data_IF_226414984305
#
_entry.id   IF_226414984305
#
_cell.length_a   1.000
_cell.length_b   1.000
_cell.length_c   1.000
_cell.angle_alpha   90.00
_cell.angle_beta   90.00
_cell.angle_gamma   90.00
#
_symmetry.space_group_name_H-M   'P 1'
#
loop_
_entity.id
_entity.type
_entity.pdbx_description
1 polymer ?
#
# COMPACT_ATOMS: atom_id res chain seq x y z
N UNK A 1 51.79 9.03 8.97
CA UNK A 1 51.15 8.63 9.74
C UNK A 1 49.81 9.21 9.18
N UNK A 2 49.15 8.41 8.14
CA UNK A 2 47.84 8.60 7.76
C UNK A 2 47.32 7.06 7.33
N UNK A 3 46.93 6.94 8.39
CA UNK A 3 46.00 5.97 8.36
C UNK A 3 44.50 6.04 9.07
N UNK A 4 43.90 6.49 8.16
CA UNK A 4 42.53 7.15 8.93
C UNK A 4 41.66 6.47 7.72
N UNK A 5 41.69 5.18 6.96
CA UNK A 5 40.91 4.90 6.20
C UNK A 5 39.31 4.61 6.49
N UNK A 6 38.15 5.23 6.32
CA UNK A 6 37.10 5.04 6.07
C UNK A 6 36.71 3.60 6.72
N UNK A 7 36.48 3.45 7.52
CA UNK A 7 35.36 2.41 8.17
C UNK A 7 34.21 2.66 7.85
N UNK A 8 33.49 1.24 6.40
CA UNK A 8 32.16 1.89 6.50
C UNK A 8 31.29 1.12 8.12
N UNK A 9 30.79 2.12 8.41
CA UNK A 9 29.64 2.19 9.63
C UNK A 9 29.10 0.87 9.52
N UNK A 10 29.01 -0.33 10.21
CA UNK A 10 28.40 -1.43 10.22
C UNK A 10 26.52 -1.10 10.40
N UNK A 11 25.87 -1.78 9.62
CA UNK A 11 24.44 -1.55 9.65
C UNK A 11 24.02 -2.04 10.97
N UNK A 12 22.99 -1.68 11.42
CA UNK A 12 22.30 -2.61 12.74
C UNK A 12 20.79 -2.52 12.04
N UNK A 13 20.42 -3.54 12.47
CA UNK A 13 18.89 -4.54 12.86
C UNK A 13 18.15 -4.68 13.58
N UNK A 14 16.89 -4.22 13.62
CA UNK A 14 15.77 -4.71 14.95
C UNK A 14 15.65 -5.81 15.09
N UNK A 15 15.99 -6.45 16.34
CA UNK A 15 15.99 -7.81 16.97
C UNK A 15 14.66 -7.63 17.03
N UNK A 16 13.92 -9.14 16.13
CA UNK A 16 13.01 -9.81 16.64
C UNK A 16 12.31 -10.87 17.89
N UNK A 17 11.48 -11.12 17.85
CA UNK A 17 11.30 -12.10 19.08
C UNK A 17 10.96 -13.33 17.31
N UNK A 18 10.66 -14.74 18.22
CA UNK A 18 10.65 -15.69 17.59
C UNK A 18 9.25 -15.85 16.91
N UNK A 19 8.43 -15.08 17.06
CA UNK A 19 7.14 -14.39 16.37
C UNK A 19 7.38 -13.54 14.79
N UNK A 20 8.33 -12.85 15.08
CA UNK A 20 8.56 -12.12 13.95
C UNK A 20 7.91 -10.31 14.70
N UNK A 21 7.89 -10.10 16.37
CA UNK A 21 7.76 -8.94 16.66
C UNK A 21 8.34 -7.93 16.97
N UNK A 22 8.96 -6.88 17.03
CA UNK A 22 9.94 -6.52 17.37
C UNK A 22 10.12 -6.12 19.00
N UNK A 23 11.31 -5.94 19.26
CA UNK A 23 11.78 -6.18 20.66
C UNK A 23 12.17 -5.02 21.34
N UNK A 24 12.35 -4.20 19.98
CA UNK A 24 12.45 -2.87 20.63
C UNK A 24 14.21 -2.64 21.02
N UNK A 25 15.14 -3.56 21.09
CA UNK A 25 16.55 -3.77 20.66
C UNK A 25 17.32 -3.47 18.97
N UNK A 26 18.34 -2.88 19.08
CA UNK A 26 19.02 -2.93 17.82
C UNK A 26 19.96 -3.81 18.14
N UNK A 27 20.43 -4.33 17.00
CA UNK A 27 22.07 -4.80 17.30
C UNK A 27 23.13 -4.63 16.13
N UNK A 28 23.86 -4.61 15.46
CA UNK A 28 25.37 -4.51 14.48
C UNK A 28 24.90 -6.10 13.55
N UNK A 29 24.46 -5.67 12.32
CA UNK A 29 24.42 -6.94 11.53
C UNK A 29 25.75 -8.30 11.73
N UNK A 30 26.82 -7.85 11.99
CA UNK A 30 27.39 -9.20 12.57
C UNK A 30 27.57 -9.92 13.61
N UNK A 31 26.69 -9.42 14.86
CA UNK A 31 26.42 -9.58 15.98
C UNK A 31 24.94 -10.43 15.65
N UNK A 32 24.29 -9.88 15.11
CA UNK A 32 22.82 -10.61 14.74
C UNK A 32 22.78 -11.99 14.49
N UNK A 33 23.79 -12.28 13.31
CA UNK A 33 24.22 -13.29 12.62
C UNK A 33 25.08 -14.11 13.47
N UNK A 34 25.92 -13.52 14.21
CA UNK A 34 26.61 -14.92 15.63
C UNK A 34 25.77 -15.18 16.46
N UNK A 35 24.98 -14.79 16.90
CA UNK A 35 23.78 -14.41 17.94
C UNK A 35 22.75 -15.50 17.66
N UNK A 36 22.77 -15.29 16.08
CA UNK A 36 21.31 -15.88 15.64
C UNK A 36 20.27 -15.40 16.03
N UNK A 37 20.02 -14.17 16.31
CA UNK A 37 18.92 -13.17 16.43
C UNK A 37 18.22 -13.11 15.16
N UNK A 38 16.60 -13.18 15.39
CA UNK A 38 15.68 -13.16 14.79
C UNK A 38 15.79 -11.53 14.27
N UNK A 39 15.45 -11.51 12.95
CA UNK A 39 15.83 -10.11 12.31
C UNK A 39 15.33 -9.98 11.31
N UNK A 40 14.77 -9.27 10.37
CA UNK A 40 14.26 -8.91 8.96
C UNK A 40 14.65 -8.91 7.70
N UNK A 41 14.00 -8.82 6.46
CA UNK A 41 14.74 -8.77 5.13
C UNK A 41 13.32 -8.29 4.80
N UNK A 42 14.05 -8.09 2.94
CA UNK A 42 12.91 -8.07 2.07
C UNK A 42 13.19 -7.98 0.72
N UNK A 43 12.29 -9.04 0.09
CA UNK A 43 12.36 -10.05 -1.27
C UNK A 43 11.90 -9.23 -2.06
N UNK A 44 12.26 -8.66 -3.25
CA UNK A 44 11.09 -8.08 -4.34
C UNK A 44 11.63 -9.40 -5.43
N UNK A 45 10.57 -9.07 -6.10
CA UNK A 45 10.36 -10.05 -7.62
C UNK A 45 9.72 -8.99 -8.68
N UNK A 46 10.29 -8.97 -9.82
CA UNK A 46 10.04 -8.58 -10.67
C UNK A 46 8.97 -9.59 -11.74
N UNK A 47 8.03 -9.52 -11.72
CA UNK A 47 6.93 -10.41 -13.02
C UNK A 47 6.61 -9.66 -14.26
N UNK A 48 6.85 -10.13 -15.40
CA UNK A 48 6.62 -9.62 -16.38
C UNK A 48 5.60 -10.29 -16.80
N UNK A 49 4.37 -10.04 -16.57
CA UNK A 49 2.87 -10.44 -17.19
C UNK A 49 2.60 -11.00 -18.64
N UNK A 50 3.26 -9.95 -19.83
CA UNK A 50 2.51 -10.62 -21.56
C UNK A 50 3.22 -12.16 -21.75
N UNK A 51 5.12 -12.00 -20.96
CA UNK A 51 6.06 -13.00 -21.53
C UNK A 51 5.73 -14.27 -19.96
N UNK A 52 5.31 -13.64 -19.12
CA UNK A 52 4.98 -15.44 -17.90
C UNK A 52 6.30 -15.35 -17.36
N UNK A 53 7.25 -14.26 -17.03
CA UNK A 53 8.50 -14.45 -16.85
C UNK A 53 9.00 -14.06 -15.69
N UNK A 54 10.13 -14.76 -15.08
CA UNK A 54 10.48 -13.21 -13.95
C UNK A 54 11.99 -13.00 -14.11
N UNK A 55 12.50 -11.86 -13.37
CA UNK A 55 13.34 -11.32 -13.08
C UNK A 55 14.09 -11.71 -12.20
N UNK A 56 15.47 -12.44 -12.76
CA UNK A 56 16.13 -12.76 -11.96
C UNK A 56 17.85 -12.32 -11.69
N UNK A 57 18.49 -11.83 -10.72
CA UNK A 57 20.12 -11.77 -10.77
C UNK A 57 20.65 -12.79 -10.97
N UNK A 58 22.04 -12.30 -10.93
CA UNK A 58 23.23 -13.21 -10.71
C UNK A 58 23.78 -12.29 -9.51
N UNK A 59 24.39 -13.49 -8.60
CA UNK A 59 25.11 -12.45 -7.21
C UNK A 59 26.15 -12.06 -7.68
N UNK A 60 27.10 -11.44 -7.24
CA UNK A 60 28.43 -11.17 -7.49
C UNK A 60 29.03 -12.07 -7.12
N UNK A 61 29.83 -12.20 -7.67
CA UNK A 61 31.74 -13.86 -6.98
C UNK A 61 32.35 -13.02 -5.38
N UNK A 62 31.71 -11.77 -5.36
CA UNK A 62 32.48 -11.29 -3.79
C UNK A 62 31.53 -11.72 -2.87
N UNK A 63 30.66 -11.94 -3.39
CA UNK A 63 29.30 -12.25 -1.86
C UNK A 63 29.71 -13.19 -1.03
N UNK A 64 29.19 -12.79 0.06
CA UNK A 64 29.57 -13.45 1.21
C UNK A 64 28.70 -14.80 1.58
N UNK A 65 27.54 -15.17 0.70
CA UNK A 65 26.61 -15.90 0.61
C UNK A 65 26.10 -16.29 -0.96
N UNK A 66 26.03 -17.21 -1.01
CA UNK A 66 25.77 -17.86 -2.69
C UNK A 66 26.47 -17.20 -3.86
N UNK A 67 27.87 -16.87 -3.78
CA UNK A 67 28.35 -16.48 -4.74
C UNK A 67 28.43 -16.40 -6.55
N UNK A 68 28.26 -15.94 -7.16
CA UNK A 68 27.76 -16.03 -8.65
C UNK A 68 26.56 -17.41 -9.06
N UNK A 69 25.43 -17.34 -7.98
CA UNK A 69 24.49 -18.20 -8.39
C UNK A 69 23.21 -16.55 -8.70
N UNK A 70 22.40 -17.58 -9.27
CA UNK A 70 21.25 -17.01 -9.85
C UNK A 70 20.03 -16.90 -8.73
N UNK A 71 19.53 -15.37 -8.23
CA UNK A 71 18.75 -15.57 -7.34
C UNK A 71 17.70 -14.51 -7.87
N UNK A 72 16.30 -14.11 -6.79
CA UNK A 72 15.04 -13.40 -6.64
C UNK A 72 16.03 -12.06 -7.47
N UNK A 73 15.27 -11.06 -7.97
CA UNK A 73 14.93 -10.02 -8.68
C UNK A 73 15.84 -8.94 -7.69
N UNK A 74 15.55 -9.30 -6.52
CA UNK A 74 16.42 -8.12 -5.46
C UNK A 74 16.11 -8.71 -4.20
N UNK A 75 17.09 -8.26 -3.36
CA UNK A 75 17.10 -9.06 -1.52
C UNK A 75 17.57 -8.04 -0.57
N UNK A 76 17.11 -7.62 0.17
CA UNK A 76 17.94 -7.11 1.22
C UNK A 76 17.46 -6.45 2.18
N UNK A 77 18.58 -6.77 3.70
CA UNK A 77 18.13 -6.48 5.09
C UNK A 77 17.54 -5.04 5.69
N UNK A 78 16.40 -5.53 6.48
CA UNK A 78 15.64 -3.72 6.88
C UNK A 78 16.76 -3.17 7.65
N UNK A 79 17.16 -2.16 7.78
CA UNK A 79 17.95 -1.32 8.70
C UNK A 79 17.10 -1.06 9.71
N UNK A 80 17.77 -0.86 10.95
CA UNK A 80 16.99 -0.49 12.28
C UNK A 80 16.19 0.66 11.92
N UNK A 81 14.77 0.60 12.32
CA UNK A 81 13.59 1.62 12.11
C UNK A 81 13.27 2.03 10.94
N UNK A 82 13.99 1.29 9.41
CA UNK A 82 13.42 1.15 8.34
C UNK A 82 12.07 0.58 8.07
N UNK A 83 11.17 0.79 6.94
CA UNK A 83 9.73 0.54 7.17
C UNK A 83 10.53 -0.72 5.86
N UNK A 84 9.64 -1.83 5.64
CA UNK A 84 9.75 -3.06 4.80
C UNK A 84 9.73 -2.47 3.26
N UNK A 85 8.91 -1.33 2.69
CA UNK A 85 8.51 -1.22 1.64
C UNK A 85 9.69 0.20 1.00
N UNK A 86 10.28 0.79 2.02
CA UNK A 86 11.29 1.72 2.16
C UNK A 86 12.69 1.01 1.52
N UNK A 87 12.55 -0.16 2.16
CA UNK A 87 13.69 -1.00 1.53
C UNK A 87 13.67 -1.80 0.66
N UNK A 88 12.63 -2.00 0.61
CA UNK A 88 12.47 -3.11 -1.08
C UNK A 88 12.33 -1.78 -1.95
N UNK A 89 12.25 -1.02 -1.56
CA UNK A 89 12.47 0.34 -3.18
C UNK A 89 13.82 0.58 -2.50
N UNK A 90 14.85 0.93 -1.65
CA UNK A 90 16.21 1.53 -1.75
C UNK A 90 16.65 0.15 -2.23
N UNK A 91 16.81 -1.25 -2.01
CA UNK A 91 17.53 -2.50 -2.32
C UNK A 91 17.21 -2.58 -4.22
N UNK A 92 16.12 -2.64 -4.59
CA UNK A 92 15.73 -2.50 -6.05
C UNK A 92 16.69 -1.34 -6.70
N UNK A 93 16.55 -0.55 -6.34
CA UNK A 93 17.49 1.28 -6.51
C UNK A 93 18.78 1.06 -6.65
N UNK A 94 19.40 0.27 -5.21
CA UNK A 94 20.87 -0.06 -5.46
C UNK A 94 21.44 -0.97 -6.16
N UNK A 95 21.23 -2.23 -6.16
CA UNK A 95 21.17 -3.24 -7.10
C UNK A 95 20.76 -2.99 -8.57
N UNK A 96 20.09 -2.81 -8.83
CA UNK A 96 19.20 -2.87 -10.12
C UNK A 96 19.08 -1.48 -11.03
N UNK A 97 19.10 -0.32 -10.18
CA UNK A 97 18.95 0.97 -10.74
C UNK A 97 17.65 1.11 -11.02
N UNK A 98 16.53 0.66 -10.27
CA UNK A 98 15.06 0.49 -10.93
C UNK A 98 14.78 1.64 -9.72
N UNK A 99 13.89 2.73 -10.04
CA UNK A 99 13.03 3.46 -9.18
C UNK A 99 11.68 3.55 -9.65
N UNK A 100 10.53 2.75 -8.57
CA UNK A 100 9.52 2.35 -8.54
C UNK A 100 8.82 3.15 -7.50
N UNK A 101 7.19 3.62 -7.62
CA UNK A 101 6.27 4.15 -6.83
C UNK A 101 6.18 3.36 -6.00
N UNK A 102 5.52 3.61 -4.84
CA UNK A 102 4.89 2.66 -3.72
C UNK A 102 4.10 1.78 -4.27
N UNK A 103 3.33 2.23 -5.26
CA UNK A 103 1.92 1.67 -5.74
C UNK A 103 2.59 0.64 -7.02
N UNK A 104 3.36 0.45 -6.92
CA UNK A 104 3.92 -0.51 -7.78
C UNK A 104 4.45 -2.20 -6.66
N UNK A 105 4.39 -1.90 -5.91
CA UNK A 105 4.94 -2.66 -4.46
C UNK A 105 3.62 -3.72 -4.46
N UNK A 106 3.24 -4.95 -4.50
CA UNK A 106 2.08 -5.45 -3.85
C UNK A 106 2.79 -6.08 -2.57
N UNK A 107 2.62 -6.26 -1.50
CA UNK A 107 2.88 -7.32 -0.32
C UNK A 107 2.28 -8.63 -0.99
N UNK A 108 2.75 -9.39 -0.29
CA UNK A 108 2.63 -10.94 -1.07
C UNK A 108 1.90 -11.56 0.73
N UNK A 109 3.23 -11.66 1.05
CA UNK A 109 3.39 -12.17 2.87
C UNK A 109 4.55 -12.65 3.22
N UNK A 110 4.65 -12.84 4.76
CA UNK A 110 5.94 -13.15 5.47
C UNK A 110 6.48 -14.51 5.16
N UNK A 111 7.70 -15.20 5.55
CA UNK A 111 7.84 -16.18 6.22
C UNK A 111 9.34 -16.11 6.27
N UNK A 112 9.52 -17.19 7.12
CA UNK A 112 10.69 -17.30 8.39
C UNK A 112 11.85 -18.13 7.69
N UNK A 113 13.16 -17.60 7.56
CA UNK A 113 14.13 -18.77 6.82
C UNK A 113 15.01 -18.71 8.15
N UNK A 114 15.09 -19.85 8.01
CA UNK A 114 16.33 -20.47 9.21
C UNK A 114 17.00 -21.27 8.58
N UNK A 115 18.46 -20.26 8.04
CA UNK A 115 19.83 -21.21 7.40
C UNK A 115 21.21 -20.96 8.38
N UNK A 116 22.26 -21.85 8.50
CA UNK A 116 23.38 -22.04 8.96
C UNK A 116 24.24 -21.68 7.84
N UNK A 117 25.46 -20.95 7.61
CA UNK A 117 26.45 -21.22 6.47
C UNK A 117 27.69 -20.71 7.10
N UNK A 118 28.52 -21.07 6.47
CA UNK A 118 30.29 -20.59 7.01
C UNK A 118 30.33 -21.23 8.04
N UNK A 119 30.57 -22.97 7.67
CA UNK A 119 31.19 -23.92 8.77
C UNK A 119 30.58 -23.68 10.14
N UNK A 120 29.15 -23.13 10.50
CA UNK A 120 28.04 -22.94 11.64
C UNK A 120 28.58 -21.17 12.57
N UNK A 121 29.05 -20.67 11.49
CA UNK A 121 29.76 -18.96 11.81
C UNK A 121 28.57 -18.05 11.66
N UNK A 122 27.82 -18.36 10.73
CA UNK A 122 26.94 -17.20 10.64
C UNK A 122 25.46 -18.04 10.32
N UNK A 123 24.42 -17.23 11.29
CA UNK A 123 23.58 -17.98 11.89
C UNK A 123 22.22 -16.97 11.46
N UNK A 124 21.63 -17.27 9.92
CA UNK A 124 20.52 -16.31 9.19
C UNK A 124 19.40 -17.07 10.21
N UNK A 125 18.50 -16.04 10.91
CA UNK A 125 17.31 -16.20 10.95
C UNK A 125 16.26 -15.21 10.42
N UNK A 126 15.75 -15.19 8.87
CA UNK A 126 15.53 -13.92 8.76
C UNK A 126 13.81 -13.95 8.47
N UNK A 127 12.73 -12.83 8.77
CA UNK A 127 11.89 -12.52 8.39
C UNK A 127 11.71 -12.11 6.84
N UNK A 128 11.04 -12.71 5.90
CA UNK A 128 11.66 -12.38 4.11
C UNK A 128 10.04 -12.22 4.04
N UNK A 129 9.94 -10.16 4.23
CA UNK A 129 8.66 -9.75 3.56
C UNK A 129 8.84 -9.54 2.15
N UNK A 130 8.01 -10.41 1.14
CA UNK A 130 7.91 -10.28 0.02
C UNK A 130 7.08 -9.47 -0.41
N UNK A 131 7.77 -9.10 -1.38
CA UNK A 131 7.01 -7.99 -2.39
C UNK A 131 6.83 -8.58 -4.08
N UNK A 132 5.77 -8.18 -4.80
CA UNK A 132 6.04 -8.75 -6.31
C UNK A 132 5.61 -7.19 -6.89
N UNK A 133 6.20 -6.69 -7.86
CA UNK A 133 6.24 -5.75 -8.94
C UNK A 133 5.76 -6.54 -10.64
N UNK A 134 4.58 -6.38 -10.65
CA UNK A 134 4.25 -6.78 -12.02
C UNK A 134 4.26 -5.77 -12.98
N UNK A 135 4.78 -5.88 -13.84
CA UNK A 135 5.64 -5.39 -15.07
C UNK A 135 4.51 -5.94 -16.44
N UNK A 136 4.10 -4.91 -17.84
CA UNK A 136 3.79 -5.41 -18.34
C UNK A 136 4.38 -6.46 -19.28
N UNK A 137 5.66 -5.78 -19.55
CA UNK A 137 6.37 -6.40 -20.54
C UNK A 137 7.65 -6.63 -19.40
N UNK A 138 8.71 -7.25 -19.94
CA UNK A 138 10.34 -7.09 -19.91
C UNK A 138 11.21 -6.06 -19.60
N UNK A 139 11.65 -5.73 -18.56
CA UNK A 139 12.48 -4.17 -18.44
C UNK A 139 13.78 -4.57 -19.60
N UNK A 140 14.09 -3.53 -20.45
CA UNK A 140 15.24 -4.05 -21.40
C UNK A 140 16.69 -4.06 -20.59
N UNK A 141 17.76 -5.03 -20.71
CA UNK A 141 18.47 -5.68 -20.15
C UNK A 141 19.42 -3.94 -20.05
N UNK A 142 20.08 -3.27 -21.25
CA UNK A 142 20.46 -2.15 -21.15
C UNK A 142 19.71 -1.19 -20.08
N UNK A 143 18.32 -1.20 -19.51
CA UNK A 143 17.90 -0.04 -18.83
C UNK A 143 18.31 -0.17 -17.35
N UNK A 144 18.78 -1.57 -16.55
CA UNK A 144 19.42 -1.47 -15.48
C UNK A 144 21.21 -0.82 -15.14
N UNK A 145 21.12 -0.77 -13.93
CA UNK A 145 22.67 0.00 -13.59
C UNK A 145 23.03 -0.84 -11.98
N UNK A 146 24.08 -1.64 -12.35
CA UNK A 146 24.21 -2.53 -11.34
C UNK A 146 25.15 -2.24 -10.76
N UNK A 147 24.36 -2.19 -9.28
CA UNK A 147 26.22 -1.83 -8.41
C UNK A 147 26.96 -3.42 -8.21
N UNK A 148 28.24 -2.97 -8.78
CA UNK A 148 28.90 -4.26 -9.26
C UNK A 148 29.69 -5.47 -7.91
N UNK A 149 29.25 -5.04 -6.92
CA UNK A 149 29.50 -5.23 -5.61
C UNK A 149 28.58 -6.50 -5.52
N UNK A 150 27.18 -6.31 -6.01
CA UNK A 150 26.06 -6.98 -5.77
C UNK A 150 25.65 -7.73 -6.57
N UNK A 151 25.41 -7.30 -7.54
CA UNK A 151 25.57 -8.55 -9.09
C UNK A 151 26.10 -7.59 -10.10
N UNK A 152 26.09 -8.69 -11.07
CA UNK A 152 26.55 -9.24 -12.33
C UNK A 152 26.10 -9.20 -13.44
N UNK A 153 24.71 -9.88 -13.35
CA UNK A 153 24.47 -10.20 -14.39
C UNK A 153 22.59 -9.87 -14.16
N UNK A 154 21.63 -10.02 -14.91
CA UNK A 154 20.12 -10.18 -14.98
C UNK A 154 19.96 -10.76 -16.11
N UNK A 155 18.56 -11.69 -15.72
CA UNK A 155 17.97 -12.33 -17.11
C UNK A 155 16.54 -12.95 -16.56
N UNK A 156 15.57 -12.67 -17.69
CA UNK A 156 14.27 -13.11 -17.81
C UNK A 156 14.11 -14.72 -17.86
N UNK A 157 13.63 -15.33 -17.47
CA UNK A 157 13.00 -16.94 -17.01
C UNK A 157 11.64 -17.09 -16.94
N UNK A 158 10.77 -18.18 -17.25
CA UNK A 158 9.41 -18.32 -17.04
C UNK A 158 9.84 -19.06 -15.93
N UNK A 159 8.34 -18.62 -14.97
CA UNK A 159 8.15 -18.68 -13.46
C UNK A 159 8.00 -20.20 -13.29
N UNK A 160 7.53 -21.04 -14.08
CA UNK A 160 7.49 -22.60 -14.33
C UNK A 160 8.45 -23.31 -13.89
N UNK A 161 9.64 -22.99 -15.36
CA UNK A 161 10.75 -22.96 -15.76
C UNK A 161 11.63 -22.84 -14.60
N UNK A 162 11.47 -21.94 -14.10
CA UNK A 162 12.56 -21.48 -12.63
C UNK A 162 11.94 -22.61 -11.54
N UNK A 163 10.75 -22.26 -11.16
CA UNK A 163 10.17 -23.53 -10.15
C UNK A 163 10.46 -24.64 -10.38
N UNK A 164 10.53 -25.20 -11.39
CA UNK A 164 11.53 -26.65 -12.28
C UNK A 164 12.34 -26.48 -11.61
N UNK A 165 13.46 -25.92 -11.92
CA UNK A 165 15.10 -25.59 -11.83
C UNK A 165 14.76 -25.60 -10.22
N UNK A 166 14.51 -25.02 -9.45
CA UNK A 166 14.46 -24.90 -8.06
C UNK A 166 14.04 -26.54 -7.63
N UNK A 167 12.89 -27.22 -8.42
CA UNK A 167 12.34 -28.34 -7.61
C UNK A 167 13.64 -29.47 -7.98
N UNK A 168 14.41 -29.50 -8.67
CA UNK A 168 15.35 -30.52 -8.97
C UNK A 168 17.01 -29.69 -8.30
N UNK A 169 16.83 -28.52 -7.86
CA UNK A 169 18.16 -28.55 -6.80
C UNK A 169 18.98 -27.85 -7.85
N UNK A 170 18.95 -27.15 -8.82
CA UNK A 170 20.10 -26.79 -10.01
C UNK A 170 20.96 -26.04 -9.35
N UNK A 171 21.98 -26.49 -9.21
CA UNK A 171 23.32 -25.70 -8.79
C UNK A 171 23.36 -24.55 -9.11
N UNK A 172 23.23 -23.82 -9.56
CA UNK A 172 23.34 -22.51 -10.56
C UNK A 172 22.46 -21.84 -9.92
N UNK A 173 21.44 -22.22 -9.02
CA UNK A 173 20.63 -20.97 -8.89
C UNK A 173 21.02 -21.12 -6.92
N UNK A 174 20.10 -20.06 -6.30
CA UNK A 174 20.05 -20.01 -4.54
C UNK A 174 18.94 -21.49 -4.42
N UNK A 175 19.39 -22.18 -3.59
CA UNK A 175 18.16 -22.89 -3.13
C UNK A 175 17.04 -22.54 -2.47
N UNK A 176 16.00 -21.72 -3.25
CA UNK A 176 14.87 -21.74 -2.47
C UNK A 176 14.07 -23.03 -3.04
N UNK A 177 13.44 -23.04 -1.22
CA UNK A 177 12.27 -24.26 -1.32
C UNK A 177 11.26 -24.08 -1.75
N UNK A 178 10.66 -25.41 -2.71
CA UNK A 178 9.21 -25.29 -3.50
C UNK A 178 8.11 -25.73 -3.33
N UNK A 179 8.12 -26.88 -1.98
CA UNK A 179 7.37 -27.06 -0.96
C UNK A 179 6.98 -26.65 0.72
N UNK A 180 7.62 -25.65 0.63
CA UNK A 180 7.36 -24.57 2.07
C UNK A 180 6.81 -23.46 1.63
N UNK A 181 7.04 -22.43 2.86
CA UNK A 181 6.53 -21.04 2.16
C UNK A 181 6.67 -20.17 1.26
N UNK A 182 7.91 -20.31 0.38
CA UNK A 182 8.36 -20.04 -0.85
C UNK A 182 7.28 -20.25 -2.08
N UNK A 183 7.04 -21.83 -1.99
CA UNK A 183 5.66 -22.05 -3.07
C UNK A 183 4.66 -20.77 -3.35
N UNK A 184 4.39 -20.27 -2.42
CA UNK A 184 3.51 -19.34 -2.05
C UNK A 184 3.48 -18.55 -3.25
N UNK A 185 4.48 -17.58 -3.77
CA UNK A 185 4.69 -16.58 -4.73
C UNK A 185 4.24 -17.87 -6.23
N UNK A 186 4.88 -18.93 -6.58
CA UNK A 186 4.26 -19.53 -7.95
C UNK A 186 2.58 -20.01 -7.50
N UNK A 187 2.12 -20.12 -6.55
CA UNK A 187 0.35 -20.52 -6.33
C UNK A 187 -0.21 -19.11 -6.82
N UNK A 188 0.42 -17.97 -5.91
CA UNK A 188 -0.26 -17.15 -6.60
C UNK A 188 -0.46 -16.53 -8.13
N UNK A 189 1.29 -16.60 -8.74
CA UNK A 189 0.82 -16.46 -10.12
C UNK A 189 0.03 -17.50 -10.56
N UNK A 190 0.31 -18.88 -9.97
CA UNK A 190 -0.62 -19.67 -10.99
C UNK A 190 -1.96 -19.48 -10.67
N UNK A 191 -2.51 -19.17 -9.73
CA UNK A 191 -4.08 -19.18 -9.50
C UNK A 191 -4.15 -17.56 -10.54
N UNK A 192 -3.26 -16.81 -10.17
CA UNK A 192 -3.92 -15.09 -10.56
C UNK A 192 -4.39 -15.48 -12.48
N UNK A 193 -3.10 -16.12 -12.90
CA UNK A 193 -3.36 -16.49 -14.57
C UNK A 193 -4.22 -17.64 -14.96
N UNK A 194 -4.42 -18.47 -14.19
CA UNK A 194 -4.70 -19.81 -14.54
C UNK A 194 -6.24 -19.93 -14.91
N UNK A 195 -7.52 -19.08 -14.82
CA UNK A 195 -8.47 -18.80 -14.65
C UNK A 195 -8.84 -18.36 -15.92
N UNK A 196 -9.80 -18.49 -16.99
CA UNK A 196 -10.24 -17.90 -18.32
C UNK A 196 -11.76 -17.14 -17.68
N UNK A 197 -11.94 -16.57 -18.80
CA UNK A 197 -12.58 -15.11 -18.51
C UNK A 197 -13.60 -15.61 -18.35
N UNK A 198 -14.42 -16.68 -18.07
CA UNK A 198 -15.85 -17.37 -18.40
C UNK A 198 -15.68 -18.00 -16.84
N UNK A 199 -14.77 -18.87 -16.48
CA UNK A 199 -14.90 -19.19 -14.93
C UNK A 199 -15.25 -18.19 -14.06
N UNK A 200 -14.37 -17.30 -14.27
CA UNK A 200 -14.16 -15.40 -13.32
C UNK A 200 -15.47 -14.73 -13.60
N UNK A 201 -15.97 -15.11 -14.73
CA UNK A 201 -17.43 -13.90 -14.86
C UNK A 201 -18.43 -14.87 -14.09
N UNK A 202 -18.42 -16.39 -14.26
CA UNK A 202 -19.61 -17.15 -14.05
C UNK A 202 -19.50 -16.80 -11.90
N UNK A 203 -17.93 -16.63 -11.36
CA UNK A 203 -17.98 -17.22 -10.23
C UNK A 203 -18.49 -15.58 -9.56
N UNK A 204 -18.00 -14.52 -10.26
CA UNK A 204 -18.37 -12.75 -9.29
C UNK A 204 -20.21 -12.81 -9.87
N UNK A 205 -20.15 -13.62 -11.06
CA UNK A 205 -21.58 -13.21 -10.93
C UNK A 205 -22.91 -13.88 -9.78
N UNK A 206 -22.24 -15.29 -9.29
CA UNK A 206 -22.99 -15.97 -8.59
C UNK A 206 -22.84 -15.18 -6.96
N UNK A 207 -21.24 -14.39 -6.73
CA UNK A 207 -21.78 -13.39 -5.46
C UNK A 207 -22.72 -12.21 -5.66
N UNK A 208 -22.69 -12.04 -6.97
CA UNK A 208 -23.71 -10.42 -7.48
C UNK A 208 -24.67 -11.21 -6.81
N UNK A 209 -25.33 -12.00 -7.39
CA UNK A 209 -27.30 -12.64 -7.40
C UNK A 209 -27.33 -12.73 -5.81
N UNK A 210 -26.61 -12.60 -4.89
CA UNK A 210 -26.47 -12.28 -3.58
C UNK A 210 -27.84 -11.25 -2.92
N UNK A 211 -27.14 -10.10 -4.11
CA UNK A 211 -27.54 -8.42 -3.68
C UNK A 211 -28.81 -8.66 -5.11
N UNK A 212 -29.75 -7.95 -4.59
CA UNK A 212 -31.08 -8.48 -5.20
C UNK A 212 -31.43 -6.80 -5.47
N UNK A 213 -31.14 -5.98 -6.67
CA UNK A 213 -31.55 -4.60 -7.33
C UNK A 213 -32.74 -4.16 -6.85
N UNK A 214 -32.59 -3.22 -5.94
CA UNK A 214 -34.09 -2.55 -5.17
C UNK A 214 -33.93 -0.84 -5.84
N UNK A 215 -34.79 -0.34 -6.95
CA UNK A 215 -34.63 0.88 -6.75
C UNK A 215 -35.02 1.56 -6.41
N UNK A 216 -34.59 2.65 -5.64
CA UNK A 216 -34.89 3.81 -4.38
C UNK A 216 -35.10 5.05 -5.19
N UNK A 217 -36.82 5.20 -4.99
CA UNK A 217 -36.85 6.77 -5.28
C UNK A 217 -37.55 7.47 -4.09
N UNK A 218 -37.31 8.54 -4.56
CA UNK A 218 -37.76 9.34 -3.72
C UNK A 218 -39.16 10.55 -3.74
N UNK A 219 -40.25 10.64 -3.09
CA UNK A 219 -41.56 11.71 -3.47
C UNK A 219 -40.82 13.19 -3.31
N UNK A 220 -40.87 13.88 -4.00
CA UNK A 220 -40.35 15.27 -3.98
C UNK A 220 -41.02 16.28 -4.14
N UNK A 221 -42.58 15.80 -4.03
CA UNK A 221 -43.59 16.68 -4.17
C UNK A 221 -43.74 17.78 -3.18
N UNK A 222 -43.48 17.49 -1.95
CA UNK A 222 -43.14 18.32 -1.09
C UNK A 222 -42.67 19.22 -1.07
N UNK A 223 -41.02 19.35 -1.87
CA UNK A 223 -39.99 19.95 -1.81
C UNK A 223 -40.04 21.39 -2.64
N UNK A 224 -39.79 22.22 -2.35
CA UNK A 224 -39.87 23.55 -3.08
C UNK A 224 -38.89 23.51 -4.05
N UNK A 225 -38.92 24.21 -4.83
CA UNK A 225 -37.49 24.74 -5.65
C UNK A 225 -36.52 24.77 -5.29
N UNK A 226 -36.13 25.61 -4.56
CA UNK A 226 -35.28 25.97 -3.85
C UNK A 226 -34.45 24.85 -2.79
N UNK A 227 -35.31 23.89 -2.11
CA UNK A 227 -34.40 23.25 -1.01
C UNK A 227 -34.40 21.46 -2.66
N UNK A 228 -35.26 21.90 -3.88
CA UNK A 228 -34.57 20.50 -4.91
C UNK A 228 -33.08 21.75 -5.61
N UNK A 229 -33.09 22.39 -5.61
CA UNK A 229 -31.91 22.99 -5.90
C UNK A 229 -30.70 22.53 -4.92
N UNK A 230 -30.71 22.59 -3.16
CA UNK A 230 -29.98 22.54 -2.50
C UNK A 230 -29.67 20.99 -2.29
N UNK A 231 -30.87 20.30 -2.83
CA UNK A 231 -30.72 18.97 -2.74
C UNK A 231 -29.31 18.45 -3.62
N UNK A 232 -30.02 18.71 -4.61
CA UNK A 232 -28.36 18.74 -6.06
C UNK A 232 -27.48 19.08 -5.61
N UNK A 233 -27.46 19.97 -4.81
CA UNK A 233 -25.68 20.63 -4.14
C UNK A 233 -25.11 19.30 -2.83
N UNK A 234 -26.58 18.80 -2.40
CA UNK A 234 -25.83 17.99 -0.88
C UNK A 234 -25.37 16.29 -1.62
N UNK A 235 -26.41 16.27 -2.75
CA UNK A 235 -25.64 15.44 -3.60
C UNK A 235 -23.94 15.45 -3.99
N UNK A 236 -24.22 16.22 -4.64
CA UNK A 236 -22.42 16.85 -5.48
C UNK A 236 -21.57 16.42 -4.28
N UNK A 237 -22.12 17.00 -3.19
CA UNK A 237 -21.01 16.97 -1.80
C UNK A 237 -20.69 15.68 -0.95
N UNK A 238 -21.92 14.98 -0.95
CA UNK A 238 -21.85 13.17 -1.18
C UNK A 238 -21.01 12.70 -2.08
N UNK A 239 -21.23 12.74 -2.61
CA UNK A 239 -20.10 11.93 -4.35
C UNK A 239 -18.95 12.56 -3.87
N UNK A 240 -18.20 13.76 -3.34
CA UNK A 240 -16.95 14.13 -2.89
C UNK A 240 -16.57 13.53 -1.54
N UNK A 241 -17.43 13.05 -0.67
CA UNK A 241 -17.10 12.27 0.81
C UNK A 241 -17.03 10.88 0.21
N UNK A 242 -17.34 10.15 -0.96
CA UNK A 242 -17.16 8.97 -1.15
C UNK A 242 -14.91 9.16 -2.08
N UNK A 243 -15.41 9.93 -2.38
CA UNK A 243 -13.67 10.06 -3.14
C UNK A 243 -12.85 9.83 -1.92
N UNK A 244 -13.13 10.81 -0.47
CA UNK A 244 -12.53 10.74 0.63
C UNK A 244 -12.45 8.77 1.01
N UNK A 245 -13.81 8.09 1.31
CA UNK A 245 -13.68 7.31 1.35
C UNK A 245 -12.62 6.10 1.08
N UNK A 246 -12.88 6.04 -0.45
CA UNK A 246 -12.30 5.43 -1.27
C UNK A 246 -10.80 5.06 -0.72
N UNK A 247 -10.07 6.91 -0.14
CA UNK A 247 -8.48 6.93 -0.08
C UNK A 247 -8.69 6.93 1.35
N UNK A 248 -9.78 6.68 2.23
CA UNK A 248 -9.79 5.74 3.67
C UNK A 248 -9.26 4.58 3.69
N UNK A 249 -10.01 3.75 2.65
CA UNK A 249 -10.37 1.83 2.93
C UNK A 249 -8.94 1.83 2.12
N UNK A 250 -8.49 2.53 0.88
CA UNK A 250 -6.77 1.91 0.71
C UNK A 250 -6.30 3.39 -0.07
N UNK A 251 -4.96 3.14 0.19
CA UNK A 251 -4.39 4.99 -0.74
C UNK A 251 -4.46 4.70 -2.21
N UNK A 252 -4.54 3.53 -3.15
CA UNK A 252 -4.68 3.26 -4.49
C UNK A 252 -6.17 3.23 -5.26
N UNK A 253 -6.88 2.48 -4.32
CA UNK A 253 -8.09 2.47 -4.48
C UNK A 253 -8.90 3.68 -5.15
N UNK A 254 -8.94 4.47 -5.39
CA UNK A 254 -9.17 5.49 -6.67
C UNK A 254 -9.11 5.36 -8.14
N UNK A 255 -7.61 4.96 -8.10
CA UNK A 255 -7.06 4.30 -9.12
C UNK A 255 -7.57 3.24 -9.42
N UNK A 256 -7.61 2.02 -8.83
CA UNK A 256 -8.55 1.03 -9.08
C UNK A 256 -10.18 1.08 -9.63
N UNK A 257 -10.75 1.77 -8.76
CA UNK A 257 -11.99 2.06 -8.68
C UNK A 257 -12.40 2.77 -10.72
N UNK A 258 -11.59 3.95 -10.99
CA UNK A 258 -11.58 4.94 -12.08
C UNK A 258 -11.47 3.60 -13.25
N UNK A 259 -10.03 2.76 -13.53
CA UNK A 259 -9.76 1.67 -13.84
C UNK A 259 -10.67 0.64 -14.43
N UNK A 260 -11.63 0.19 -13.43
CA UNK A 260 -12.68 -0.80 -13.39
C UNK A 260 -14.33 0.05 -14.13
N UNK A 261 -14.02 1.35 -14.21
CA UNK A 261 -15.71 1.89 -14.57
C UNK A 261 -15.10 2.28 -16.23
N UNK A 262 -14.30 2.69 -15.94
CA UNK A 262 -13.34 3.03 -17.43
C UNK A 262 -13.68 2.01 -18.71
N UNK A 263 -13.41 0.61 -18.06
CA UNK A 263 -13.52 -0.43 -18.56
C UNK A 263 -14.69 -1.05 -18.77
N UNK A 264 -15.89 -1.04 -18.02
CA UNK A 264 -16.79 -1.91 -17.75
C UNK A 264 -17.86 -2.17 -19.27
N UNK A 265 -17.41 -2.06 -20.27
CA UNK A 265 -18.25 -2.00 -21.19
C UNK A 265 -17.39 -2.89 -22.14
N UNK A 266 -15.73 -2.97 -21.79
CA UNK A 266 -15.17 -4.00 -22.49
C UNK A 266 -15.40 -5.34 -22.84
N UNK A 267 -15.92 -6.55 -21.93
CA UNK A 267 -16.39 -7.34 -21.75
C UNK A 267 -17.57 -7.60 -20.84
N UNK A 268 -18.38 -8.76 -20.72
CA UNK A 268 -18.70 -9.43 -19.58
C UNK A 268 -17.82 -9.09 -18.05
N UNK A 269 -16.97 -10.14 -18.20
CA UNK A 269 -16.23 -9.86 -17.23
C UNK A 269 -16.20 -8.66 -16.77
N UNK A 270 -15.10 -7.57 -17.45
CA UNK A 270 -15.28 -6.10 -16.70
C UNK A 270 -16.46 -5.42 -16.26
N UNK A 271 -17.44 -5.85 -17.23
CA UNK A 271 -18.61 -5.33 -16.31
C UNK A 271 -19.18 -6.07 -15.09
N UNK A 272 -18.82 -7.04 -14.62
CA UNK A 272 -19.32 -7.71 -13.42
C UNK A 272 -18.03 -7.29 -12.33
N UNK A 273 -16.97 -7.16 -12.80
CA UNK A 273 -15.73 -6.79 -11.79
C UNK A 273 -16.38 -5.52 -11.59
N UNK A 274 -16.91 -4.17 -12.37
CA UNK A 274 -17.17 -3.04 -11.96
C UNK A 274 -18.25 -3.31 -10.68
N UNK A 275 -19.51 -3.66 -11.59
CA UNK A 275 -21.06 -3.83 -10.74
C UNK A 275 -20.04 -4.22 -9.49
N UNK A 276 -19.77 -5.38 -9.40
CA UNK A 276 -19.14 -6.15 -7.54
C UNK A 276 -18.54 -5.30 -7.00
N UNK A 277 -17.69 -4.78 -7.44
CA UNK A 277 -16.49 -3.67 -6.89
C UNK A 277 -17.38 -2.21 -6.96
N UNK A 278 -18.62 -1.80 -7.15
CA UNK A 278 -19.15 -0.71 -6.68
C UNK A 278 -19.86 -1.13 -5.78
N UNK A 279 -20.57 -1.83 -5.21
CA UNK A 279 -20.85 -2.71 -4.36
C UNK A 279 -20.22 -2.59 -2.60
N UNK A 280 -18.64 -3.27 -3.36
CA UNK A 280 -18.25 -3.48 -2.10
C UNK A 280 -16.88 -2.09 -1.68
N UNK A 281 -17.12 -1.10 -2.66
CA UNK A 281 -16.13 -0.05 -2.85
C UNK A 281 -14.49 -0.48 -2.61
N UNK A 282 -14.44 -1.80 -2.90
CA UNK A 282 -12.76 -2.38 -2.29
C UNK A 282 -12.83 -3.49 -3.57
N UNK A 283 -11.77 -4.19 -3.39
CA UNK A 283 -11.29 -5.41 -3.99
C UNK A 283 -11.60 -6.92 -3.23
N UNK A 284 -12.31 -6.62 -2.27
CA UNK A 284 -12.71 -7.30 -1.25
C UNK A 284 -13.97 -7.63 -1.18
N UNK A 285 -14.64 -8.91 -1.07
CA UNK A 285 -16.08 -9.56 -0.64
C UNK A 285 -16.19 -8.91 0.97
N UNK A 286 -17.16 -7.60 1.04
CA UNK A 286 -18.06 -8.07 2.35
C UNK A 286 -18.28 -8.46 3.14
N UNK A 287 -19.43 -9.60 1.97
CA UNK A 287 -19.63 -10.94 2.49
C UNK A 287 -19.02 -12.34 2.74
N UNK A 288 -17.60 -12.29 2.35
CA UNK A 288 -17.15 -13.37 2.33
C UNK A 288 -16.01 -13.13 3.16
N UNK A 289 -15.88 -12.75 4.69
CA UNK A 289 -14.51 -12.02 5.03
C UNK A 289 -13.49 -12.05 4.53
N UNK A 290 -13.84 -10.08 3.89
CA UNK A 290 -13.25 -9.47 2.88
C UNK A 290 -12.13 -10.03 2.03
N UNK A 291 -12.69 -11.59 1.67
CA UNK A 291 -11.41 -12.40 0.74
C UNK A 291 -11.78 -11.47 -0.76
N UNK A 292 -10.28 -11.11 -1.35
CA UNK A 292 -10.27 -10.43 -2.63
C UNK A 292 -11.00 -11.21 -3.61
N UNK A 293 -11.82 -10.54 -4.21
CA UNK A 293 -12.31 -11.07 -6.02
C UNK A 293 -11.47 -11.04 -6.93
N UNK A 294 -10.75 -9.42 -6.82
CA UNK A 294 -9.60 -8.86 -7.82
C UNK A 294 -8.25 -9.49 -7.44
N UNK A 295 -7.68 -9.77 -8.33
CA UNK A 295 -6.14 -9.78 -7.98
C UNK A 295 -5.51 -8.05 -8.75
N UNK A 296 -4.10 -7.99 -8.49
CA UNK A 296 -3.24 -7.07 -9.21
C UNK A 296 -3.53 -6.91 -10.68
N UNK A 297 -3.47 -7.89 -11.30
CA UNK A 297 -3.46 -8.70 -12.86
C UNK A 297 -4.83 -7.36 -13.28
N UNK A 298 -5.96 -7.28 -12.68
CA UNK A 298 -6.89 -6.77 -12.93
C UNK A 298 -7.02 -5.05 -12.58
N UNK A 299 -6.12 -4.73 -11.79
CA UNK A 299 -5.12 -3.09 -11.59
C UNK A 299 -5.28 -2.53 -13.09
N UNK A 300 -5.02 -1.13 -12.46
CA UNK A 300 -4.66 -0.51 -13.66
C UNK A 300 -2.87 -0.17 -13.56
N UNK A 301 -2.83 0.22 -15.39
CA UNK A 301 -1.66 0.31 -15.69
C UNK A 301 -0.97 1.37 -15.67
N UNK A 302 -0.32 1.80 -15.47
CA UNK A 302 0.45 3.22 -14.89
C UNK A 302 2.23 3.08 -15.97
N UNK A 303 2.28 3.95 -16.22
CA UNK A 303 3.57 4.09 -17.13
C UNK A 303 4.84 4.96 -16.03
N UNK A 304 5.49 4.51 -15.85
CA UNK A 304 6.67 5.32 -15.27
C UNK A 304 7.77 5.56 -16.07
N UNK A 305 8.16 7.10 -17.01
CA UNK A 305 9.01 7.15 -17.71
C UNK A 305 10.36 7.29 -16.82
N UNK A 306 10.53 7.33 -15.67
CA UNK A 306 12.23 7.84 -14.92
C UNK A 306 12.38 6.73 -14.03
N UNK A 307 11.75 5.47 -14.45
CA UNK A 307 12.18 4.04 -13.38
C UNK A 307 13.85 3.71 -13.67
N UNK A 308 14.31 4.02 -14.81
CA UNK A 308 15.68 3.24 -15.06
C UNK A 308 16.59 4.30 -16.11
N UNK A 309 17.73 4.09 -15.90
CA UNK A 309 18.21 3.86 -17.23
C UNK A 309 17.61 4.29 -18.53
N UNK A 310 17.64 5.97 -19.42
CA UNK A 310 17.17 5.96 -20.41
C UNK A 310 17.65 4.74 -22.02
N UNK A 311 16.34 4.06 -22.29
CA UNK A 311 16.62 3.56 -23.66
C UNK A 311 16.65 4.05 -25.01
N UNK A 312 16.57 4.16 -25.65
CA UNK A 312 16.33 4.86 -27.42
C UNK A 312 15.11 3.99 -27.44
N UNK A 313 14.13 4.94 -27.72
CA UNK A 313 12.63 4.34 -28.23
C UNK A 313 11.96 3.31 -27.21
N UNK A 314 12.35 3.24 -25.92
CA UNK A 314 11.25 2.78 -25.11
C UNK A 314 11.22 4.07 -24.10
N UNK A 315 9.74 4.26 -24.30
CA UNK A 315 8.94 5.14 -23.34
C UNK A 315 9.15 5.02 -21.54
N UNK A 316 9.54 3.92 -20.91
CA UNK A 316 9.81 3.67 -19.20
C UNK A 316 8.89 2.53 -19.46
N UNK A 317 8.43 2.44 -17.98
CA UNK A 317 8.15 1.01 -18.10
C UNK A 317 6.09 0.74 -17.25
N UNK A 318 5.97 0.33 -17.97
CA UNK A 318 4.69 0.03 -17.73
C UNK A 318 4.25 -1.30 -16.65
N UNK A 319 3.07 -0.97 -15.36
CA UNK A 319 3.53 -1.40 -14.08
C UNK A 319 2.14 -1.82 -13.81
N UNK A 320 1.53 -2.48 -13.51
CA UNK A 320 0.03 -2.60 -12.42
C UNK A 320 0.48 -2.32 -11.29
N UNK A 321 -0.66 -0.78 -11.14
CA UNK A 321 -0.72 -0.73 -9.59
C UNK A 321 -1.13 -1.87 -8.51
N UNK A 322 -0.17 -1.81 -8.00
CA UNK A 322 -0.62 -2.70 -7.10
C UNK A 322 -1.46 -2.82 -5.57
N UNK A 323 -1.97 -3.83 -5.88
CA UNK A 323 -3.36 -3.45 -4.27
C UNK A 323 -3.09 -4.43 -3.33
N UNK A 324 -3.41 -4.68 -1.63
CA UNK A 324 -3.15 -5.17 -1.03
C UNK A 324 -3.92 -6.70 -0.95
N UNK A 325 -3.81 -8.11 -1.10
CA UNK A 325 -4.40 -9.16 -1.16
C UNK A 325 -5.24 -8.99 0.13
N UNK A 326 -5.10 -8.67 0.98
CA UNK A 326 -6.09 -9.03 2.12
C UNK A 326 -6.16 -7.00 2.63
N UNK A 327 -7.28 -7.03 2.96
CA UNK A 327 -7.85 -5.18 3.03
C UNK A 327 -6.63 -5.30 4.84
N UNK A 328 -6.21 -4.27 4.83
CA UNK A 328 -5.06 -3.91 6.20
C UNK A 328 -6.17 -3.74 6.91
N UNK A 329 -5.90 -3.89 8.31
CA UNK A 329 -6.21 -3.71 9.09
C UNK A 329 -6.51 -1.90 9.64
N UNK A 330 -5.75 -1.61 9.48
CA UNK A 330 -5.45 -0.10 9.17
C UNK A 330 -6.13 0.61 8.67
N UNK A 331 -6.73 0.01 7.39
CA UNK A 331 -7.04 0.56 6.20
C UNK A 331 -5.77 1.84 5.64
N UNK A 332 -6.26 2.75 5.48
CA UNK A 332 -5.35 3.67 5.45
C UNK A 332 -4.65 5.62 6.33
N UNK A 333 -5.50 4.57 7.68
CA UNK A 333 -5.60 5.63 8.43
C UNK A 333 -3.99 5.75 9.26
N UNK A 334 -3.14 4.33 8.90
CA UNK A 334 -2.05 4.57 9.94
C UNK A 334 -0.84 3.97 8.63
N UNK A 335 0.33 4.38 8.60
CA UNK A 335 1.45 3.35 7.71
C UNK A 335 1.35 2.06 7.96
N UNK A 336 1.18 1.28 6.36
CA UNK A 336 0.71 0.20 6.15
C UNK A 336 1.93 -0.79 7.22
N UNK A 337 3.43 -0.58 7.55
CA UNK A 337 4.30 -0.80 8.46
C UNK A 337 4.20 -0.98 9.26
N UNK A 338 3.26 -0.09 10.00
CA UNK A 338 3.09 0.38 11.69
C UNK A 338 2.61 -0.56 11.80
N UNK A 339 3.55 -1.23 13.40
CA UNK A 339 2.93 -2.08 14.46
C UNK A 339 2.28 -1.49 15.38
N UNK A 340 1.72 -2.34 16.18
CA UNK A 340 0.84 -1.45 17.75
C UNK A 340 1.64 -1.13 18.25
N UNK A 341 3.01 -1.73 18.85
CA UNK A 341 4.04 -1.43 19.58
C UNK A 341 4.44 -0.09 19.14
N UNK A 342 4.69 -0.18 17.87
CA UNK A 342 5.31 0.86 17.08
C UNK A 342 4.67 2.62 18.04
N UNK A 343 3.50 1.94 17.44
CA UNK A 343 2.19 3.07 17.70
C UNK A 343 2.19 3.57 19.53
N UNK A 344 1.71 2.52 19.98
CA UNK A 344 2.24 3.11 21.53
C UNK A 344 3.29 3.67 22.37
N UNK A 345 4.49 3.28 21.76
CA UNK A 345 5.54 4.04 22.32
C UNK A 345 5.52 5.15 21.41
N UNK A 346 5.31 5.44 20.49
CA UNK A 346 5.02 6.89 20.09
C UNK A 346 4.30 7.58 20.52
N UNK A 347 3.05 6.93 20.84
CA UNK A 347 1.21 7.85 21.66
C UNK A 347 2.38 8.20 23.11
N UNK A 348 3.24 7.36 23.64
CA UNK A 348 3.27 7.33 25.20
C UNK A 348 4.49 8.41 25.13
N UNK A 349 5.00 8.87 24.45
CA UNK A 349 6.04 9.88 23.87
C UNK A 349 5.51 11.67 24.01
N UNK A 350 4.15 11.26 23.68
CA UNK A 350 3.52 12.48 23.77
C UNK A 350 2.87 12.89 25.08
N UNK A 351 2.13 14.81 25.15
CA UNK A 351 1.70 15.17 26.15
C UNK A 351 0.44 14.94 26.16
N UNK A 352 -0.88 15.10 27.10
CA UNK A 352 -1.98 14.18 27.35
C UNK A 352 -2.79 14.59 26.11
N UNK A 353 -2.85 15.88 25.77
CA UNK A 353 -3.50 16.61 24.94
C UNK A 353 -3.47 15.83 23.45
N UNK A 354 -2.10 15.56 22.98
CA UNK A 354 -1.66 15.06 22.36
C UNK A 354 -2.32 13.43 21.59
N UNK A 355 -2.37 13.18 23.29
CA UNK A 355 -2.22 11.33 23.06
C UNK A 355 -3.86 11.70 22.80
N UNK A 356 -5.22 12.04 23.95
CA UNK A 356 -5.92 11.97 23.34
C UNK A 356 -6.31 12.72 21.77
N UNK A 357 -5.64 13.55 21.13
CA UNK A 357 -5.48 13.35 19.10
C UNK A 357 -5.40 12.47 18.93
N UNK A 358 -4.13 11.47 19.29
CA UNK A 358 -3.97 10.66 18.67
C UNK A 358 -4.58 9.83 18.89
N UNK A 359 -5.28 9.43 19.54
CA UNK A 359 -6.08 8.30 19.79
C UNK A 359 -7.96 8.61 19.21
N UNK A 360 -8.23 9.98 18.78
CA UNK A 360 -9.23 10.81 18.10
C UNK A 360 -9.66 10.36 16.91
N UNK A 361 -10.72 10.37 16.33
CA UNK A 361 -11.72 10.22 15.66
C UNK A 361 -11.26 10.82 14.35
N UNK A 362 -10.83 11.87 14.41
CA UNK A 362 -10.39 13.20 13.13
C UNK A 362 -9.15 13.33 12.54
N UNK A 363 -8.00 12.26 12.81
CA UNK A 363 -6.56 12.08 12.94
C UNK A 363 -6.34 11.06 11.97
N UNK A 364 -5.42 11.53 11.13
CA UNK A 364 -4.60 10.49 10.20
C UNK A 364 -2.93 10.55 11.40
N UNK A 365 -2.17 8.66 11.04
CA UNK A 365 -1.25 8.70 11.66
C UNK A 365 -0.36 8.42 10.36
N UNK A 366 0.61 8.89 10.10
CA UNK A 366 1.68 8.90 9.01
C UNK A 366 3.10 8.99 9.40
N UNK A 367 3.74 8.77 8.53
CA UNK A 367 5.29 8.70 8.14
C UNK A 367 5.79 9.77 8.14
N UNK A 368 6.52 10.88 9.08
CA UNK A 368 7.13 12.43 8.05
C UNK A 368 7.99 12.09 7.11
N UNK A 369 8.26 11.17 6.33
CA UNK A 369 9.21 10.47 5.67
C UNK A 369 8.13 10.85 4.15
N UNK A 370 6.43 10.77 4.67
CA UNK A 370 5.31 10.63 3.45
C UNK A 370 4.87 12.00 3.06
N UNK A 371 5.73 12.99 4.29
CA UNK A 371 5.05 14.29 4.09
C UNK A 371 5.38 15.49 2.82
N UNK A 372 7.00 14.84 2.76
CA UNK A 372 7.86 15.07 1.86
C UNK A 372 7.96 14.86 0.27
N UNK A 373 6.59 13.59 0.25
CA UNK A 373 6.75 13.38 -1.48
C UNK A 373 5.65 14.18 -2.22
N UNK A 374 5.24 15.16 -1.77
CA UNK A 374 4.33 16.01 -2.37
C UNK A 374 4.71 17.21 -3.57
N UNK A 375 5.90 17.19 -4.39
CA UNK A 375 6.47 17.69 -4.88
C UNK A 375 7.41 16.82 -6.14
N UNK A 376 7.01 16.64 -7.21
CA UNK A 376 7.59 16.07 -8.61
C UNK A 376 9.19 16.31 -8.75
N UNK A 377 10.08 15.84 -7.96
CA UNK A 377 11.61 15.48 -7.72
C UNK A 377 11.97 14.68 -6.87
N UNK A 378 11.94 13.19 -7.10
CA UNK A 378 12.77 12.11 -7.23
C UNK A 378 14.81 12.61 -7.66
N UNK A 379 15.22 13.03 -6.70
CA UNK A 379 16.39 13.11 -6.59
C UNK A 379 16.92 12.22 -5.90
N UNK A 380 18.21 12.06 -5.94
CA UNK A 380 19.11 10.75 -5.71
C UNK A 380 19.30 11.21 -4.08
N UNK A 381 18.94 12.38 -3.42
CA UNK A 381 19.45 12.85 -2.07
C UNK A 381 18.59 12.06 -1.36
N UNK A 382 17.42 11.42 -0.91
CA UNK A 382 16.66 11.26 -0.41
C UNK A 382 17.23 10.17 0.53
N UNK A 383 18.23 9.24 0.16
CA UNK A 383 18.65 8.01 0.52
C UNK A 383 20.06 8.57 1.41
N UNK A 384 20.18 9.74 2.37
CA UNK A 384 20.63 10.29 2.97
C UNK A 384 20.86 9.33 4.60
N UNK A 385 21.90 8.58 4.60
CA UNK A 385 22.06 7.81 6.27
C UNK A 385 22.51 8.90 6.93
N UNK A 386 21.28 9.05 7.71
CA UNK A 386 21.64 9.89 9.23
C UNK A 386 21.01 8.55 9.77
N UNK A 387 21.72 7.14 10.17
CA UNK A 387 21.46 6.16 11.27
C UNK A 387 21.65 6.54 12.50
N UNK A 388 20.84 7.32 12.90
CA UNK A 388 20.70 7.68 14.55
C UNK A 388 19.40 6.72 15.05
N UNK A 389 19.61 6.08 15.72
CA UNK A 389 18.91 5.51 16.43
C UNK A 389 18.09 6.44 16.40
N UNK A 390 16.87 6.60 16.16
CA UNK A 390 15.75 7.32 16.71
C UNK A 390 15.12 6.99 18.30
N UNK A 391 15.41 7.52 19.09
CA UNK A 391 14.49 7.01 20.34
C UNK A 391 12.83 7.10 20.43
N UNK A 392 12.68 7.83 19.33
CA UNK A 392 10.95 8.12 19.01
C UNK A 392 10.96 7.79 17.56
N UNK A 393 9.52 7.12 17.43
CA UNK A 393 8.89 6.26 16.32
C UNK A 393 9.23 7.50 14.87
N UNK A 394 9.05 7.35 14.11
CA UNK A 394 8.84 8.37 13.34
C UNK A 394 7.42 8.28 12.59
N UNK A 395 6.51 9.39 13.21
CA UNK A 395 4.94 8.97 13.35
C UNK A 395 4.58 10.80 13.30
N UNK A 396 3.61 10.81 12.61
CA UNK A 396 2.83 12.32 13.13
C UNK A 396 1.53 12.28 13.06
N UNK A 397 1.00 12.69 13.60
CA UNK A 397 -1.27 13.58 13.58
C UNK A 397 -1.40 14.18 12.29
N UNK A 398 -1.99 13.61 11.47
CA UNK A 398 -2.30 14.71 10.40
C UNK A 398 -3.85 14.56 10.60
N UNK A 399 -4.72 15.96 11.00
CA UNK A 399 -5.84 16.01 11.35
C UNK A 399 -6.54 15.99 9.82
N UNK A 400 -7.77 14.77 9.86
CA UNK A 400 -8.74 14.97 8.51
C UNK A 400 -9.10 16.41 7.63
N UNK A 401 -9.10 17.70 8.11
CA UNK A 401 -8.99 18.93 7.30
C UNK A 401 -8.02 19.32 6.26
N UNK A 402 -6.84 18.56 7.26
CA UNK A 402 -5.41 18.85 6.45
C UNK A 402 -5.42 17.69 5.39
N UNK A 403 -5.23 16.49 5.75
CA UNK A 403 -5.20 15.27 5.04
C UNK A 403 -6.51 14.67 3.49
N UNK A 404 -7.12 15.59 3.44
CA UNK A 404 -8.37 15.15 2.62
C UNK A 404 -8.77 16.67 2.47
N UNK A 405 -8.01 17.95 2.92
CA UNK A 405 -8.00 19.42 2.52
C UNK A 405 -9.03 19.33 0.93
N UNK A 406 -8.15 18.98 0.23
CA UNK A 406 -8.71 19.16 -1.63
C UNK A 406 -10.37 19.12 -1.58
N UNK A 407 -10.80 17.78 -1.16
CA UNK A 407 -12.21 17.48 -0.93
C UNK A 407 -12.90 17.65 -0.40
N UNK A 408 -11.97 18.09 1.19
CA UNK A 408 -13.39 18.73 2.20
C UNK A 408 -13.77 20.17 2.09
N UNK A 409 -12.49 21.16 1.28
CA UNK A 409 -12.90 22.59 0.68
C UNK A 409 -13.61 22.18 -0.20
N UNK A 410 -14.00 21.30 -1.53
CA UNK A 410 -14.92 20.96 -2.18
C UNK A 410 -16.83 20.75 -1.74
N UNK A 411 -16.50 19.88 -0.86
CA UNK A 411 -17.43 19.93 -0.03
C UNK A 411 -18.02 21.00 0.28
N UNK A 412 -17.22 21.32 1.21
CA UNK A 412 -17.38 23.22 2.14
C UNK A 412 -18.21 23.58 1.55
N UNK A 413 -17.50 24.20 0.48
CA UNK A 413 -17.94 24.74 -0.64
C UNK A 413 -19.75 24.69 -1.13
N UNK A 414 -19.51 23.21 -1.82
CA UNK A 414 -21.10 22.84 -1.95
C UNK A 414 -22.31 23.03 -0.89
N UNK A 415 -21.37 22.68 0.45
CA UNK A 415 -22.73 22.72 1.62
C UNK A 415 -23.12 24.27 2.24
N UNK A 416 -22.07 25.35 1.99
CA UNK A 416 -22.34 26.71 1.87
C UNK A 416 -23.37 27.01 1.20
N UNK A 417 -23.08 26.74 -0.45
CA UNK A 417 -24.07 26.81 -1.40
C UNK A 417 -25.34 26.52 -1.41
N UNK A 418 -25.40 25.72 -0.29
CA UNK A 418 -26.77 24.39 -0.25
C UNK A 418 -27.73 25.29 1.42
N UNK A 419 -26.95 25.49 1.75
CA UNK A 419 -27.46 25.91 2.97
C UNK A 419 -27.39 27.98 2.42
N UNK A 420 -27.44 28.56 1.66
CA UNK A 420 -27.67 29.65 1.17
C UNK A 420 -28.62 29.74 0.78
N UNK A 421 -29.28 28.60 0.00
CA UNK A 421 -30.68 28.10 -0.82
C UNK A 421 -31.74 28.15 -0.05
N UNK A 422 -31.22 27.29 0.85
CA UNK A 422 -32.65 26.43 1.86
C UNK A 422 -32.96 27.48 2.25
N UNK A 423 -34.84 27.72 2.76
CA UNK A 423 -35.43 28.45 3.57
C UNK A 423 -35.66 28.02 5.13
N UNK A 424 -35.43 26.71 4.97
CA UNK A 424 -35.12 26.33 6.70
C UNK A 424 -33.83 26.79 6.97
N UNK A 425 -34.23 27.67 9.07
CA UNK A 425 -32.86 28.06 9.18
C UNK A 425 -32.18 26.99 9.76
N UNK A 426 -33.14 26.07 10.33
CA UNK A 426 -32.41 24.35 11.08
C UNK A 426 -31.48 24.00 10.23
N UNK A 427 -32.04 23.74 8.69
CA UNK A 427 -31.17 23.18 7.67
C UNK A 427 -29.81 24.27 7.36
N UNK A 428 -30.07 25.70 7.14
CA UNK A 428 -29.14 26.20 6.68
C UNK A 428 -27.99 26.73 8.08
N UNK A 429 -28.13 26.38 9.34
CA UNK A 429 -27.52 26.27 10.53
C UNK A 429 -26.56 24.79 10.24
N UNK A 430 -27.38 23.68 9.96
CA UNK A 430 -26.37 22.55 9.99
C UNK A 430 -25.60 22.86 9.20
N UNK A 431 -25.88 22.87 7.22
CA UNK A 431 -25.07 23.17 6.53
C UNK A 431 -23.67 23.90 6.40
N UNK A 432 -23.99 25.08 6.73
CA UNK A 432 -22.61 25.77 7.34
C UNK A 432 -21.87 25.53 8.19
N UNK A 433 -22.55 25.17 9.73
CA UNK A 433 -21.79 24.21 10.61
C UNK A 433 -21.41 22.93 9.78
N UNK A 434 -21.64 22.24 9.51
CA UNK A 434 -20.77 20.93 8.57
C UNK A 434 -19.92 21.86 7.55
N UNK A 435 -19.84 22.27 6.72
CA UNK A 435 -18.72 22.97 5.80
C UNK A 435 -17.75 23.89 6.85
N UNK A 436 -18.22 24.43 7.88
CA UNK A 436 -17.19 24.78 8.22
C UNK A 436 -16.19 23.96 9.10
N UNK A 437 -16.65 23.37 10.17
CA UNK A 437 -16.05 21.95 10.82
C UNK A 437 -15.35 20.83 9.94
N UNK A 438 -15.53 20.58 8.41
CA UNK A 438 -14.77 20.18 7.55
C UNK A 438 -13.61 20.78 7.02
N UNK A 439 -13.38 22.06 7.55
CA UNK A 439 -11.95 22.93 7.23
C UNK A 439 -11.36 23.02 8.60
N UNK A 440 -12.06 23.17 10.00
CA UNK A 440 -11.71 23.42 11.21
C UNK A 440 -11.26 22.15 11.56
N UNK A 441 -11.70 20.99 11.51
CA UNK A 441 -11.79 19.70 12.48
C UNK A 441 -12.34 19.67 13.44
N UNK A 442 -13.43 20.55 13.96
CA UNK A 442 -13.64 20.66 15.29
C UNK A 442 -15.61 20.54 14.61
N UNK A 443 -16.41 19.31 14.94
CA UNK A 443 -17.39 19.08 14.79
C UNK A 443 -18.70 19.59 15.75
N UNK A 444 -18.22 19.54 17.26
CA UNK A 444 -19.32 19.67 17.86
C UNK A 444 -20.33 20.39 17.51
N UNK A 445 -19.98 22.16 17.53
CA UNK A 445 -20.96 22.68 16.87
C UNK A 445 -22.28 22.34 15.96
N UNK A 446 -21.65 21.41 15.06
CA UNK A 446 -22.14 20.79 13.83
C UNK A 446 -23.08 19.74 13.77
N UNK A 447 -22.39 19.09 15.17
CA UNK A 447 -23.65 17.81 15.37
C UNK A 447 -24.58 18.20 16.29
N UNK A 448 -24.37 19.20 17.09
CA UNK A 448 -25.66 20.15 17.71
C UNK A 448 -26.91 20.16 17.10
N UNK A 449 -25.92 21.26 15.57
CA UNK A 449 -27.27 21.33 14.89
C UNK A 449 -27.84 20.69 14.06
N UNK A 450 -27.17 19.28 13.94
CA UNK A 450 -27.73 18.09 13.36
C UNK A 450 -28.97 17.67 13.88
N UNK A 451 -28.68 17.36 15.58
CA UNK A 451 -29.54 17.07 16.78
C UNK A 451 -31.01 17.76 16.29
N UNK A 452 -30.69 19.09 16.14
CA UNK A 452 -31.55 20.06 16.45
C UNK A 452 -32.31 20.61 14.98
N UNK A 453 -32.02 19.63 13.97
CA UNK A 453 -32.48 19.69 12.53
C UNK A 453 -34.21 19.95 12.55
N UNK A 454 -34.90 20.73 11.76
CA UNK A 454 -36.29 20.84 11.78
C UNK A 454 -36.64 21.12 9.80
N UNK A 455 -36.38 20.06 9.16
CA UNK A 455 -36.22 20.71 8.08
C UNK A 455 -37.01 19.36 7.00
N UNK A 456 -37.28 19.57 6.26
CA UNK A 456 -38.05 18.80 4.83
C UNK A 456 -36.88 17.77 4.02
N UNK A 457 -35.96 18.17 4.41
CA UNK A 457 -34.63 17.56 4.38
C UNK A 457 -33.92 17.15 4.89
N UNK A 458 -33.20 15.82 5.29
CA UNK A 458 -32.63 15.13 6.26
C UNK A 458 -30.95 14.75 5.83
N UNK A 459 -30.49 15.26 6.48
CA UNK A 459 -28.92 14.93 5.72
C UNK A 459 -27.57 14.99 7.00
N UNK A 460 -27.07 13.80 6.87
CA UNK A 460 -25.79 13.35 7.90
C UNK A 460 -24.66 13.36 6.80
N UNK A 461 -23.59 14.15 6.79
CA UNK A 461 -22.37 14.22 6.30
C UNK A 461 -21.78 14.48 7.25
N UNK A 462 -20.44 13.34 7.26
CA UNK A 462 -19.45 13.82 7.90
C UNK A 462 -18.59 12.08 8.22
N UNK A 463 -17.16 12.52 9.08
CA UNK A 463 -16.52 11.38 9.45
C UNK A 463 -17.49 10.92 11.16
N UNK A 464 -18.03 9.37 10.91
CA UNK A 464 -18.50 9.20 11.96
C UNK A 464 -18.59 7.52 12.48
N UNK A 465 -17.99 6.79 11.64
CA UNK A 465 -17.96 5.54 12.21
C UNK A 465 -16.74 4.53 11.99
N UNK A 466 -16.35 3.74 12.87
CA UNK A 466 -14.36 3.67 13.32
C UNK A 466 -14.77 2.12 12.62
N UNK A 467 -15.65 1.48 11.95
CA UNK A 467 -15.58 0.10 11.72
C UNK A 467 -14.62 -0.17 10.40
N UNK A 468 -14.26 0.69 9.83
CA UNK A 468 -12.59 0.98 8.82
C UNK A 468 -11.51 0.39 9.64
N UNK A 469 -10.94 0.97 10.84
CA UNK A 469 -10.18 0.64 11.40
C UNK A 469 -10.29 -0.37 12.45
N UNK A 470 -9.68 -1.79 11.85
CA UNK A 470 -10.10 -3.02 12.29
C UNK A 470 -8.64 -3.16 13.44
N UNK A 471 -7.71 -1.77 12.92
CA UNK A 471 -6.59 -1.73 14.08
C UNK A 471 -6.76 -1.93 15.31
N UNK A 472 -6.90 -0.68 15.57
CA UNK A 472 -7.81 0.50 16.98
C UNK A 472 -9.05 0.56 17.02
N UNK A 473 -10.07 0.56 15.93
CA UNK A 473 -11.15 1.39 16.28
C UNK A 473 -11.27 2.30 16.42
N UNK A 474 -10.43 3.44 16.44
CA UNK A 474 -10.61 4.83 17.16
C UNK A 474 -10.81 5.66 16.09
#
# INVERSE_FOLDING_TARGET
MAEAANQKREEHFDVLTRTGEKTGLTKPRSLVHRDGDYHRAVHVWIFAENTQELLLQRRADGKDSWPGLWDISSAGHISAGDSSLVTARRELYEELGVTLPKDAFEFLFIFLQECVTNNGTFINNEFNDVYLVTTLDPIPLEAFTFQDSEVSAVKYISWKEYKNLLAKEDPDYVPYDVTGRYSQLFDILSERYKENAEARSFSIQNQLDRFVPIRLDAELNELTEVDRKALSLLIKAAMVIDEIFYLQVWNSNPILRDWLKERSELSNLDKLKWMYYSINTSPCSALDEDKAFLTTADSAVKLCEKCTKPVPGWKGLEYRAAFPMAKPPGANFYPPDMDKNEFEVWKNSLKDDQRDSATGFLNVIRRHSESDVGASSFSSACYSIDTVAKSIPDLNMLPFSQAYKPFLAKASELLHNAGDLTDSPSLKRLLNGKADAFLSNDYYDSDIAWMELDSKLDVTIGPYETYEDALFGY
#
